data_IF_534859912699
#
_entry.id   IF_534859912699
#
_cell.length_a   1.000
_cell.length_b   1.000
_cell.length_c   1.000
_cell.angle_alpha   90.00
_cell.angle_beta   90.00
_cell.angle_gamma   90.00
#
_symmetry.space_group_name_H-M   'P 1'
#
loop_
_entity.id
_entity.type
_entity.pdbx_description
1 polymer ?
#
# COMPACT_ATOMS: atom_id res chain seq x y z
N UNK A 1 -16.19 24.02 -5.76
CA UNK A 1 -17.41 23.90 -5.04
C UNK A 1 -16.99 23.25 -3.54
N UNK A 2 -17.21 23.65 -2.40
CA UNK A 2 -16.94 22.65 -0.78
C UNK A 2 -18.34 21.38 -1.25
N UNK A 3 -17.69 20.22 -0.74
CA UNK A 3 -18.03 19.13 -0.65
C UNK A 3 -18.78 18.95 0.64
N UNK A 4 -20.09 18.70 0.63
CA UNK A 4 -20.72 18.12 2.16
C UNK A 4 -19.99 17.38 3.06
N UNK A 5 -19.05 16.26 2.14
CA UNK A 5 -17.79 15.74 3.57
C UNK A 5 -16.95 16.42 4.26
N UNK A 6 -16.67 16.68 3.13
CA UNK A 6 -15.68 17.91 3.99
C UNK A 6 -15.85 19.08 4.55
N UNK A 7 -16.88 19.62 4.30
CA UNK A 7 -17.37 20.69 4.92
C UNK A 7 -17.96 19.87 6.42
N UNK A 8 -18.39 18.76 6.56
CA UNK A 8 -18.40 18.17 8.13
C UNK A 8 -17.58 17.54 9.25
N UNK A 9 -16.29 17.31 8.09
CA UNK A 9 -14.87 17.12 8.52
C UNK A 9 -14.19 18.00 9.41
N UNK A 10 -14.69 19.62 8.54
CA UNK A 10 -14.20 20.81 8.95
C UNK A 10 -14.77 20.94 10.64
N UNK A 11 -16.20 21.30 10.22
CA UNK A 11 -16.88 21.35 11.74
C UNK A 11 -16.73 20.31 12.72
N UNK A 12 -16.56 19.19 12.39
CA UNK A 12 -16.04 18.07 13.79
C UNK A 12 -14.48 18.44 14.33
N UNK A 13 -13.66 19.17 13.50
CA UNK A 13 -12.69 19.44 13.73
C UNK A 13 -12.66 21.11 14.54
N UNK A 14 -13.52 21.74 14.47
CA UNK A 14 -13.82 23.32 14.73
C UNK A 14 -14.68 23.40 15.62
N UNK A 15 -15.36 22.35 16.01
CA UNK A 15 -16.02 22.17 16.89
C UNK A 15 -15.44 21.45 18.52
N UNK A 16 -14.36 21.08 18.10
CA UNK A 16 -13.30 20.81 19.51
C UNK A 16 -12.64 21.87 19.62
N UNK A 17 -13.06 23.41 19.42
CA UNK A 17 -12.07 24.54 19.50
C UNK A 17 -12.75 25.62 20.38
N UNK A 18 -14.13 25.44 19.63
CA UNK A 18 -15.13 26.27 20.07
C UNK A 18 -16.65 26.05 20.42
N UNK A 19 -17.41 26.34 21.45
CA UNK A 19 -18.47 26.19 22.13
C UNK A 19 -19.74 26.40 21.32
N UNK A 20 -19.44 27.75 20.32
CA UNK A 20 -20.47 27.95 19.46
C UNK A 20 -20.69 27.21 18.10
N UNK A 21 -22.60 27.92 18.10
CA UNK A 21 -22.74 27.10 16.52
C UNK A 21 -22.04 27.64 15.89
N UNK A 22 -21.80 26.94 14.76
CA UNK A 22 -21.12 26.96 13.51
C UNK A 22 -21.92 26.53 12.48
N UNK A 23 -21.88 26.83 11.28
CA UNK A 23 -22.65 26.24 9.82
C UNK A 23 -21.43 26.78 8.99
N UNK A 24 -21.41 25.80 7.89
CA UNK A 24 -20.82 25.82 6.51
C UNK A 24 -22.17 26.11 5.80
N UNK A 25 -22.47 27.01 4.68
CA UNK A 25 -22.71 27.23 3.50
C UNK A 25 -22.07 27.20 2.46
N UNK A 26 -23.24 26.56 1.31
CA UNK A 26 -22.80 26.71 0.49
C UNK A 26 -23.11 28.28 -0.65
N UNK A 27 -22.59 28.63 -1.65
CA UNK A 27 -22.37 29.65 -2.01
C UNK A 27 -23.53 30.32 -2.90
N UNK A 28 -24.95 29.33 -2.80
CA UNK A 28 -25.79 30.02 -2.76
C UNK A 28 -27.35 29.51 -1.39
N UNK A 29 -26.35 29.89 -0.15
CA UNK A 29 -26.76 30.50 1.23
C UNK A 29 -27.26 28.59 1.90
N UNK A 30 -27.02 27.58 0.86
CA UNK A 30 -27.47 26.34 1.92
C UNK A 30 -26.65 25.85 2.74
N UNK A 31 -27.13 25.90 3.85
CA UNK A 31 -26.55 25.03 4.90
C UNK A 31 -25.83 23.61 4.69
N UNK A 32 -24.49 23.28 4.65
CA UNK A 32 -23.89 22.03 3.67
C UNK A 32 -23.66 21.28 5.60
N UNK A 33 -23.08 21.79 6.14
CA UNK A 33 -22.90 21.53 7.62
C UNK A 33 -22.98 22.43 8.55
N UNK A 34 -23.03 21.83 10.05
CA UNK A 34 -23.66 22.44 10.93
C UNK A 34 -22.93 21.75 12.02
N UNK A 35 -23.31 22.22 13.65
CA UNK A 35 -22.94 21.73 14.96
C UNK A 35 -24.64 21.47 15.25
N UNK A 36 -25.33 22.04 14.99
CA UNK A 36 -26.82 21.93 14.91
C UNK A 36 -27.61 21.20 13.44
N UNK A 37 -27.59 19.58 13.57
CA UNK A 37 -27.62 18.98 12.81
C UNK A 37 -29.32 19.30 12.11
N UNK A 38 -29.87 20.09 12.80
CA UNK A 38 -31.13 20.51 12.22
C UNK A 38 -31.36 21.28 11.16
N UNK A 39 -30.38 22.18 10.81
CA UNK A 39 -30.09 23.43 10.15
C UNK A 39 -29.54 23.22 8.73
N UNK A 40 -28.98 21.51 8.98
CA UNK A 40 -28.74 21.37 7.45
C UNK A 40 -29.50 21.26 6.27
N UNK A 41 -29.27 21.58 4.97
CA UNK A 41 -30.01 21.85 4.12
C UNK A 41 -31.19 22.95 3.89
N UNK A 42 -31.07 23.71 4.98
CA UNK A 42 -31.78 24.99 5.27
C UNK A 42 -31.14 26.09 4.65
N UNK A 43 -32.11 27.29 4.17
CA UNK A 43 -31.42 28.28 3.59
C UNK A 43 -31.18 29.43 4.64
N UNK A 44 -30.04 30.00 4.16
CA UNK A 44 -29.32 31.05 4.76
C UNK A 44 -28.99 32.35 4.40
N UNK A 45 -30.09 33.13 4.74
CA UNK A 45 -30.16 34.34 3.76
C UNK A 45 -28.46 35.26 3.79
N UNK A 46 -27.79 35.23 4.89
CA UNK A 46 -26.63 35.95 5.48
C UNK A 46 -25.21 35.38 4.83
N UNK A 47 -25.33 33.83 4.56
CA UNK A 47 -24.49 33.43 4.51
C UNK A 47 -24.33 33.44 2.49
N UNK A 48 -25.46 33.34 1.84
CA UNK A 48 -25.69 34.00 0.49
C UNK A 48 -24.92 35.37 0.02
N UNK A 49 -25.49 36.36 0.77
CA UNK A 49 -25.02 37.70 1.09
C UNK A 49 -23.54 37.67 1.20
N UNK A 50 -23.06 37.10 2.22
CA UNK A 50 -22.10 37.28 2.46
C UNK A 50 -20.54 36.39 1.30
N UNK A 51 -21.07 35.49 0.64
CA UNK A 51 -20.88 34.92 -0.90
C UNK A 51 -20.93 35.90 -1.65
N UNK A 52 -22.01 36.37 -2.27
CA UNK A 52 -22.08 37.58 -3.28
C UNK A 52 -21.18 38.46 -3.22
N UNK A 53 -21.42 39.01 -2.10
CA UNK A 53 -20.62 40.15 -1.67
C UNK A 53 -18.91 39.96 -1.31
N UNK A 54 -18.66 38.69 -1.48
CA UNK A 54 -17.03 38.17 -0.99
C UNK A 54 -16.43 39.29 -0.09
N UNK A 55 -17.45 39.46 1.11
CA UNK A 55 -17.38 40.19 2.56
C UNK A 55 -17.97 39.15 3.29
N UNK A 56 -16.94 39.73 4.79
CA UNK A 56 -17.62 39.90 6.11
C UNK A 56 -18.86 40.49 6.39
N UNK A 57 -19.70 39.54 6.97
CA UNK A 57 -21.30 40.11 6.88
C UNK A 57 -21.68 40.14 8.68
N UNK A 58 -22.02 40.62 9.06
CA UNK A 58 -22.41 40.83 10.62
C UNK A 58 -23.62 40.58 10.42
N UNK A 59 -24.55 39.61 11.30
CA UNK A 59 -25.89 40.21 11.35
C UNK A 59 -25.99 40.17 12.99
N UNK A 60 -26.87 41.13 13.33
CA UNK A 60 -27.30 41.71 14.10
C UNK A 60 -28.57 40.91 14.53
N UNK A 61 -29.21 41.25 16.03
CA UNK A 61 -30.13 40.69 16.93
C UNK A 61 -31.03 41.48 15.48
N UNK A 62 -31.55 42.67 15.26
CA UNK A 62 -32.82 43.04 14.71
C UNK A 62 -32.93 42.45 13.42
N UNK A 63 -31.19 42.16 12.65
CA UNK A 63 -31.39 41.67 11.89
C UNK A 63 -31.91 39.86 11.43
N UNK A 64 -32.11 39.06 12.45
CA UNK A 64 -32.42 38.09 12.55
C UNK A 64 -34.31 37.90 12.01
N UNK A 65 -34.97 39.17 12.07
CA UNK A 65 -36.15 38.88 12.11
C UNK A 65 -36.52 39.58 10.88
N UNK A 66 -35.34 40.33 9.59
CA UNK A 66 -35.19 40.66 8.62
C UNK A 66 -34.95 39.40 7.12
N UNK A 67 -33.85 38.42 7.51
CA UNK A 67 -33.06 38.23 6.98
C UNK A 67 -33.69 36.25 7.06
N UNK A 68 -34.25 35.70 5.89
CA UNK A 68 -34.50 34.35 6.87
C UNK A 68 -33.03 33.34 6.94
N UNK A 69 -33.50 32.70 7.62
CA UNK A 69 -32.91 31.39 8.41
C UNK A 69 -31.42 31.72 9.22
N UNK A 70 -31.41 32.83 9.38
CA UNK A 70 -30.08 33.51 10.47
C UNK A 70 -29.99 33.74 11.37
N UNK A 71 -28.84 33.54 12.50
CA UNK A 71 -29.21 34.07 13.98
C UNK A 71 -27.93 35.21 13.65
N UNK A 72 -28.06 35.49 14.91
CA UNK A 72 -26.75 36.30 15.25
C UNK A 72 -25.52 35.96 15.38
N UNK A 73 -24.54 37.03 14.67
CA UNK A 73 -23.51 36.28 14.55
C UNK A 73 -22.52 36.61 13.50
N UNK A 74 -21.82 35.95 13.09
CA UNK A 74 -20.57 36.50 11.80
C UNK A 74 -20.67 35.38 10.87
N UNK A 75 -20.77 35.67 9.12
CA UNK A 75 -20.62 34.96 8.32
C UNK A 75 -19.36 35.82 7.47
N UNK A 76 -18.55 34.78 7.16
CA UNK A 76 -17.01 34.37 6.69
C UNK A 76 -16.89 34.03 5.08
N UNK A 77 -16.30 34.74 4.01
CA UNK A 77 -16.91 34.36 2.80
C UNK A 77 -15.41 33.17 2.86
N UNK A 78 -15.13 31.95 2.46
CA UNK A 78 -14.21 30.92 2.66
C UNK A 78 -14.18 31.10 1.12
N UNK A 79 -12.45 31.52 0.42
CA UNK A 79 -11.84 31.92 -0.50
C UNK A 79 -11.01 30.35 -0.94
N UNK A 80 -11.13 29.75 -2.31
CA UNK A 80 -9.95 29.26 -2.60
C UNK A 80 -9.69 29.64 -3.58
N UNK A 81 -8.17 29.74 -4.49
CA UNK A 81 -7.92 30.00 -6.07
C UNK A 81 -8.23 31.53 -6.16
N UNK A 82 -8.42 32.37 -5.13
CA UNK A 82 -9.62 33.81 -5.17
C UNK A 82 -10.81 33.62 -5.61
N UNK A 83 -11.75 32.42 -5.60
CA UNK A 83 -12.77 32.38 -5.35
C UNK A 83 -13.45 31.88 -4.76
N UNK A 84 -14.77 32.61 -3.77
CA UNK A 84 -15.84 32.32 -2.49
C UNK A 84 -16.20 30.54 -2.98
N UNK A 85 -16.12 29.72 -2.58
CA UNK A 85 -16.16 28.28 -2.60
C UNK A 85 -17.43 28.19 -1.12
N UNK A 86 -17.79 28.78 -0.44
CA UNK A 86 -18.73 29.21 0.62
C UNK A 86 -18.61 29.72 1.69
N UNK A 87 -19.14 29.88 2.73
CA UNK A 87 -19.37 30.37 3.55
C UNK A 87 -19.16 29.74 5.51
N UNK A 88 -18.82 30.39 5.91
CA UNK A 88 -18.26 29.85 7.52
C UNK A 88 -19.04 30.86 7.98
N UNK A 89 -20.15 30.42 9.04
CA UNK A 89 -21.31 31.08 9.72
C UNK A 89 -20.90 30.79 11.39
N UNK A 90 -20.67 32.12 12.51
CA UNK A 90 -20.41 31.61 14.10
C UNK A 90 -21.58 32.04 14.20
N UNK A 91 -22.79 31.55 15.49
CA UNK A 91 -23.46 32.54 16.38
C UNK A 91 -22.74 32.86 17.29
N UNK A 92 -23.37 34.18 17.45
CA UNK A 92 -23.20 34.70 19.04
C UNK A 92 -22.45 36.03 18.80
N UNK A 93 -21.95 36.67 19.70
CA UNK A 93 -21.45 38.30 19.54
C UNK A 93 -20.48 38.67 18.79
N UNK A 94 -20.82 39.07 17.44
CA UNK A 94 -19.76 39.78 16.62
C UNK A 94 -18.37 40.11 16.87
N UNK A 95 -18.36 40.77 18.13
CA UNK A 95 -17.33 41.58 18.72
C UNK A 95 -16.32 40.79 19.57
N UNK A 96 -16.93 39.46 20.05
CA UNK A 96 -16.12 38.63 20.69
C UNK A 96 -15.18 37.84 20.11
N UNK A 97 -16.46 37.37 18.48
CA UNK A 97 -15.17 36.61 17.52
C UNK A 97 -15.07 36.92 16.31
N UNK A 98 -14.90 38.42 16.42
CA UNK A 98 -14.24 38.74 14.97
C UNK A 98 -12.97 38.29 14.88
N UNK A 99 -12.12 38.43 15.84
CA UNK A 99 -10.32 38.10 15.60
C UNK A 99 -10.37 36.44 15.30
N UNK A 100 -11.06 35.60 15.94
CA UNK A 100 -10.95 34.00 16.04
C UNK A 100 -11.66 33.75 14.81
N UNK A 101 -13.06 34.43 14.47
CA UNK A 101 -14.05 33.86 13.04
C UNK A 101 -12.67 33.91 11.99
N UNK A 102 -11.99 35.23 11.71
CA UNK A 102 -10.63 34.90 10.62
C UNK A 102 -9.74 33.79 10.86
N UNK A 103 -9.23 33.73 11.96
CA UNK A 103 -8.56 32.62 12.13
C UNK A 103 -9.38 31.01 11.76
N UNK A 104 -10.75 30.80 11.90
CA UNK A 104 -11.47 29.70 11.39
C UNK A 104 -11.47 30.14 10.48
N UNK A 105 -11.62 30.70 9.37
CA UNK A 105 -11.86 30.99 8.19
C UNK A 105 -10.54 30.25 7.40
N UNK A 106 -9.90 31.57 7.76
CA UNK A 106 -8.15 30.91 7.51
C UNK A 106 -7.94 29.16 7.74
N UNK A 107 -8.24 28.86 9.12
CA UNK A 107 -8.28 27.24 9.06
C UNK A 107 -9.04 26.52 8.26
N UNK A 108 -10.25 26.68 7.65
CA UNK A 108 -10.67 26.41 6.88
C UNK A 108 -10.41 26.55 5.33
N UNK A 109 -10.03 27.55 4.85
CA UNK A 109 -9.11 27.79 3.52
C UNK A 109 -8.31 26.57 3.50
N UNK A 110 -7.32 26.53 4.51
CA UNK A 110 -5.99 25.37 4.31
C UNK A 110 -6.77 24.00 4.39
N UNK A 111 -7.38 24.11 5.08
CA UNK A 111 -7.79 22.30 5.07
C UNK A 111 -8.44 22.28 3.82
N UNK A 112 -9.20 23.14 3.30
CA UNK A 112 -9.61 22.77 1.62
C UNK A 112 -8.68 22.55 0.82
N UNK A 113 -8.12 23.89 0.77
CA UNK A 113 -5.87 23.39 -0.01
C UNK A 113 -5.58 22.21 0.36
N UNK A 114 -5.45 21.52 1.78
CA UNK A 114 -4.92 19.94 2.30
C UNK A 114 -5.47 19.20 1.16
N UNK A 115 -7.20 19.36 1.32
CA UNK A 115 -7.59 18.37 0.24
C UNK A 115 -7.76 18.48 -0.59
N UNK A 116 -7.68 19.27 -1.58
CA UNK A 116 -7.54 19.51 -2.87
C UNK A 116 -6.29 18.94 -3.22
N UNK A 117 -5.20 19.10 -2.87
CA UNK A 117 -3.59 18.84 -3.59
C UNK A 117 -3.68 17.35 -2.96
N UNK A 118 -4.35 17.06 -2.13
CA UNK A 118 -4.66 15.81 -1.45
C UNK A 118 -4.75 14.36 -2.26
N UNK A 119 -6.04 15.21 -2.90
CA UNK A 119 -7.04 14.53 -4.61
C UNK A 119 -5.92 14.87 -5.57
N UNK A 120 -5.24 16.04 -6.20
CA UNK A 120 -4.63 15.78 -7.28
C UNK A 120 -3.49 14.91 -7.12
N UNK A 121 -2.78 14.62 -6.04
CA UNK A 121 -1.49 13.57 -5.69
C UNK A 121 -2.27 12.18 -5.87
N UNK A 122 -3.30 11.98 -5.68
CA UNK A 122 -4.33 10.33 -5.41
C UNK A 122 -4.49 10.21 -7.30
N UNK A 123 -5.04 11.71 -8.08
CA UNK A 123 -5.45 11.32 -9.27
C UNK A 123 -3.92 11.04 -10.39
N UNK A 124 -3.43 11.82 -9.87
CA UNK A 124 -1.63 11.99 -10.26
C UNK A 124 -1.38 10.68 -10.35
N UNK A 125 -1.20 9.48 -9.38
CA UNK A 125 -0.60 8.29 -8.12
C UNK A 125 -1.34 7.03 -9.59
N UNK A 126 -2.65 7.35 -9.58
CA UNK A 126 -3.59 6.46 -10.07
C UNK A 126 -3.58 6.80 -11.54
N UNK A 127 -3.37 7.56 -12.36
CA UNK A 127 -2.87 7.54 -13.91
C UNK A 127 -1.51 6.95 -13.81
N UNK A 128 -0.46 7.22 -13.13
CA UNK A 128 0.44 6.28 -13.15
C UNK A 128 0.23 4.96 -12.79
N UNK A 129 -0.33 4.72 -12.26
CA UNK A 129 -0.79 3.33 -12.02
C UNK A 129 -1.66 2.22 -13.38
N UNK A 130 -2.56 3.12 -13.48
CA UNK A 130 -3.06 2.60 -14.84
C UNK A 130 -2.04 2.72 -15.84
N UNK A 131 -0.77 3.85 -15.97
CA UNK A 131 0.36 3.66 -17.68
C UNK A 131 0.93 2.62 -17.36
N UNK A 132 1.61 1.97 -15.98
CA UNK A 132 2.34 1.10 -15.39
C UNK A 132 1.71 0.07 -15.89
N UNK A 133 0.59 -0.31 -15.35
CA UNK A 133 0.04 -1.43 -15.32
C UNK A 133 -0.36 -2.28 -16.93
N UNK A 134 -0.69 -1.08 -17.78
CA UNK A 134 -1.35 -1.03 -19.12
C UNK A 134 0.53 -1.35 -19.90
N UNK A 135 1.71 -0.64 -19.99
CA UNK A 135 2.96 -1.10 -19.66
C UNK A 135 3.44 -2.11 -19.85
N UNK A 136 3.26 -3.15 -18.72
CA UNK A 136 3.44 -4.44 -18.43
C UNK A 136 2.71 -5.31 -19.19
N UNK A 137 1.66 -4.68 -19.48
CA UNK A 137 0.54 -6.11 -20.33
C UNK A 137 0.70 -5.82 -21.81
N UNK A 138 1.54 -4.53 -22.57
CA UNK A 138 1.63 -4.29 -24.01
C UNK A 138 2.76 -5.66 -24.80
N UNK A 139 2.01 -5.85 -25.89
CA UNK A 139 2.35 -6.59 -26.86
C UNK A 139 2.96 -5.89 -27.92
N UNK A 140 2.75 -4.59 -28.14
CA UNK A 140 2.87 -3.89 -29.13
C UNK A 140 2.66 -2.23 -28.48
N UNK A 141 3.97 -1.20 -28.89
CA UNK A 141 3.33 0.15 -28.46
C UNK A 141 2.25 0.65 -29.12
N UNK A 142 1.73 1.39 -29.07
CA UNK A 142 0.05 1.72 -29.70
C UNK A 142 0.49 3.72 -29.46
N UNK A 143 0.27 4.52 -30.63
CA UNK A 143 0.20 5.50 -30.69
C UNK A 143 -0.57 6.80 -29.27
N UNK A 144 -0.90 5.80 -29.28
CA UNK A 144 -2.11 6.33 -27.68
C UNK A 144 -1.24 6.12 -26.19
N UNK A 145 -0.55 4.70 -26.02
CA UNK A 145 0.58 4.93 -25.20
C UNK A 145 1.32 5.82 -25.61
N UNK A 146 2.43 5.77 -26.15
CA UNK A 146 2.99 7.37 -26.44
C UNK A 146 3.02 8.38 -25.82
N UNK A 147 1.92 8.40 -26.63
CA UNK A 147 1.40 9.95 -25.98
C UNK A 147 1.06 10.21 -24.41
N UNK A 148 0.60 9.53 -24.24
CA UNK A 148 0.56 9.04 -22.56
C UNK A 148 1.40 9.27 -21.56
N UNK A 149 2.78 8.21 -22.03
CA UNK A 149 3.27 8.63 -21.72
C UNK A 149 4.75 9.66 -21.73
N UNK A 150 4.77 10.36 -22.65
CA UNK A 150 5.10 11.98 -23.18
C UNK A 150 4.30 12.74 -22.51
N UNK A 151 2.86 12.28 -22.06
CA UNK A 151 2.33 13.83 -20.93
C UNK A 151 2.39 13.42 -19.44
N UNK A 152 3.10 12.06 -19.09
CA UNK A 152 3.64 11.46 -18.03
C UNK A 152 5.24 11.98 -17.42
N UNK A 153 5.72 12.30 -18.43
CA UNK A 153 7.07 12.48 -18.78
C UNK A 153 7.85 11.64 -18.51
N UNK A 154 7.65 10.06 -19.22
CA UNK A 154 8.12 9.04 -18.65
C UNK A 154 8.77 8.57 -19.94
N UNK A 155 10.25 8.68 -20.24
CA UNK A 155 10.75 7.97 -21.36
C UNK A 155 10.76 6.70 -21.19
N UNK A 156 10.19 5.79 -22.19
CA UNK A 156 10.06 4.09 -22.18
C UNK A 156 11.00 3.81 -22.89
N UNK A 157 11.97 4.68 -23.96
CA UNK A 157 13.07 3.65 -24.22
C UNK A 157 14.14 3.48 -23.38
N UNK A 158 14.21 4.13 -22.02
CA UNK A 158 15.39 3.98 -20.96
C UNK A 158 14.82 2.58 -20.47
N UNK A 159 15.90 1.66 -20.27
CA UNK A 159 15.74 0.76 -19.61
C UNK A 159 15.60 0.84 -18.01
N UNK A 160 15.07 0.02 -17.82
CA UNK A 160 14.26 -0.48 -16.34
C UNK A 160 13.65 -1.68 -16.06
N UNK A 161 14.52 -2.14 -14.66
CA UNK A 161 14.71 -3.44 -13.91
C UNK A 161 13.24 -3.28 -12.86
N UNK A 162 12.33 -3.76 -13.08
CA UNK A 162 11.09 -4.22 -11.89
C UNK A 162 11.66 -4.72 -10.67
N UNK A 163 11.24 -3.67 -9.70
CA UNK A 163 11.56 -4.58 -8.11
C UNK A 163 9.74 -4.44 -7.90
N UNK A 164 9.55 -5.53 -7.23
CA UNK A 164 8.24 -5.51 -6.89
C UNK A 164 8.71 -5.52 -5.28
N UNK A 165 7.76 -4.69 -4.31
CA UNK A 165 7.54 -5.07 -3.10
C UNK A 165 6.52 -5.57 -2.58
N UNK A 166 6.47 -6.62 -1.28
CA UNK A 166 5.60 -6.73 -0.45
C UNK A 166 5.29 -6.25 1.04
N UNK A 167 4.14 -6.13 1.60
CA UNK A 167 4.36 -5.86 3.14
C UNK A 167 3.52 -6.51 3.33
N UNK A 168 4.10 -7.17 4.75
CA UNK A 168 3.28 -8.01 5.85
C UNK A 168 3.03 -7.11 7.29
N UNK A 169 1.82 -6.76 7.67
CA UNK A 169 1.35 -6.21 8.87
C UNK A 169 0.06 -6.82 9.69
N UNK A 170 0.13 -7.20 11.15
CA UNK A 170 -0.82 -7.00 11.67
C UNK A 170 -1.79 -6.60 12.04
N UNK A 171 -1.48 -5.15 11.29
CA UNK A 171 -2.08 -3.90 11.20
C UNK A 171 -2.59 -3.20 9.55
N UNK A 172 -3.71 -3.34 9.20
CA UNK A 172 -4.32 -2.51 7.71
C UNK A 172 -3.28 -1.20 7.99
N UNK A 173 -2.10 -1.21 7.08
CA UNK A 173 -1.64 0.68 6.78
C UNK A 173 -1.50 0.62 5.37
N UNK A 174 -1.89 1.84 5.21
CA UNK A 174 -2.30 2.55 3.99
C UNK A 174 -1.11 2.28 2.95
N UNK A 175 -1.23 1.66 1.73
CA UNK A 175 0.04 1.98 0.92
C UNK A 175 0.59 3.45 0.71
N UNK A 176 -0.61 4.19 0.19
CA UNK A 176 -0.20 5.56 0.49
C UNK A 176 0.95 6.13 1.34
N UNK A 177 0.85 5.74 2.91
CA UNK A 177 1.49 6.08 3.74
C UNK A 177 3.07 5.61 3.57
N UNK A 178 3.30 4.40 3.08
CA UNK A 178 4.48 3.87 2.55
C UNK A 178 5.12 4.53 0.98
N UNK A 179 3.91 5.04 0.11
CA UNK A 179 4.96 6.07 -0.84
C UNK A 179 5.30 7.35 -0.67
N UNK A 180 4.41 7.83 0.48
CA UNK A 180 5.09 9.22 1.28
C UNK A 180 6.12 8.53 1.55
N UNK A 181 6.64 7.47 2.42
CA UNK A 181 8.23 7.58 3.01
C UNK A 181 9.21 7.26 2.26
N UNK A 182 8.65 6.55 1.31
CA UNK A 182 9.58 6.12 0.10
C UNK A 182 10.00 7.46 -0.50
N UNK A 183 8.80 8.08 -1.22
CA UNK A 183 8.70 9.67 -2.08
C UNK A 183 9.34 10.82 -1.18
N UNK A 184 9.84 10.92 0.48
CA UNK A 184 10.00 11.84 1.07
C UNK A 184 11.92 11.76 1.41
N UNK A 185 12.49 10.80 0.80
CA UNK A 185 13.59 10.25 0.70
C UNK A 185 14.36 10.20 -0.70
N UNK A 186 15.43 11.02 -0.84
CA UNK A 186 16.19 10.68 -1.70
C UNK A 186 16.77 9.54 -2.90
N UNK A 187 15.79 9.01 -2.34
CA UNK A 187 16.25 7.38 -2.32
C UNK A 187 16.12 7.13 -3.91
N UNK A 188 14.94 7.17 -4.77
CA UNK A 188 14.35 7.18 -6.14
C UNK A 188 15.42 7.90 -6.72
N UNK A 189 16.05 8.42 -7.81
CA UNK A 189 16.30 9.40 -8.63
C UNK A 189 14.82 9.77 -9.97
N UNK A 190 14.66 11.13 -9.98
CA UNK A 190 13.46 11.61 -10.78
C UNK A 190 13.09 10.51 -11.83
N UNK A 191 13.49 10.06 -12.46
CA UNK A 191 13.03 9.13 -13.67
C UNK A 191 12.66 7.66 -13.11
N UNK A 192 12.66 7.16 -12.04
CA UNK A 192 12.49 6.08 -11.24
C UNK A 192 10.67 6.04 -10.75
N UNK A 193 9.89 5.22 -10.91
CA UNK A 193 9.09 5.34 -10.88
C UNK A 193 8.46 3.98 -9.80
N UNK A 194 7.28 5.02 -8.74
CA UNK A 194 6.98 3.93 -7.58
C UNK A 194 5.48 4.08 -8.07
N UNK A 195 5.10 2.92 -8.20
CA UNK A 195 3.61 2.45 -8.16
C UNK A 195 2.85 1.77 -7.37
N UNK A 196 1.82 1.37 -7.03
CA UNK A 196 0.88 0.63 -6.06
C UNK A 196 0.13 -0.22 -6.72
N UNK A 197 0.29 -1.44 -6.27
CA UNK A 197 0.39 -3.07 -7.03
C UNK A 197 -0.75 -3.81 -6.01
N UNK A 198 -1.84 -3.57 -6.11
CA UNK A 198 -2.72 -3.91 -4.93
C UNK A 198 -3.16 -3.44 -4.18
N UNK A 199 -3.17 -4.45 -2.78
CA UNK A 199 -3.64 -3.69 -1.22
C UNK A 199 -2.09 -3.87 -0.56
N UNK A 200 -0.79 -4.64 -0.70
CA UNK A 200 0.16 -5.06 -0.03
C UNK A 200 1.37 -5.35 -1.04
N UNK A 201 1.42 -4.87 -1.92
CA UNK A 201 2.17 -4.60 -2.79
C UNK A 201 2.62 -3.35 -3.66
N UNK A 202 3.92 -3.19 -3.70
CA UNK A 202 3.92 -2.04 -5.11
C UNK A 202 5.21 -2.47 -5.74
N UNK A 203 5.39 -1.97 -6.89
CA UNK A 203 6.27 -1.71 -7.73
C UNK A 203 7.53 -0.24 -7.49
N UNK A 204 8.83 -0.86 -7.70
CA UNK A 204 9.63 0.21 -8.15
C UNK A 204 10.69 0.17 -9.82
N UNK A 205 10.39 1.17 -10.68
CA UNK A 205 11.20 0.79 -12.05
C UNK A 205 12.19 1.27 -11.48
N UNK A 206 13.47 1.05 -11.53
CA UNK A 206 14.83 1.64 -11.07
C UNK A 206 16.03 1.63 -12.36
N UNK A 207 16.63 2.21 -12.59
CA UNK A 207 17.54 2.45 -13.80
C UNK A 207 18.68 2.67 -13.71
N UNK A 208 19.73 2.07 -14.18
CA UNK A 208 20.87 2.49 -14.23
C UNK A 208 21.72 2.06 -12.99
N UNK A 209 21.22 1.02 -12.38
CA UNK A 209 21.92 0.83 -11.07
C UNK A 209 22.35 -0.82 -11.19
N UNK A 210 23.79 -0.98 -10.42
CA UNK A 210 24.31 -1.92 -10.07
C UNK A 210 23.65 -2.98 -9.30
N UNK A 211 23.73 -4.40 -9.14
CA UNK A 211 23.18 -5.29 -8.46
C UNK A 211 23.12 -4.95 -6.38
N UNK A 212 24.22 -4.30 -6.57
CA UNK A 212 24.36 -4.00 -4.80
C UNK A 212 24.39 -2.49 -4.65
N UNK A 213 24.66 -1.71 -6.22
CA UNK A 213 23.31 -0.60 -5.45
C UNK A 213 22.02 -0.66 -5.29
N UNK A 214 21.64 -1.50 -6.16
CA UNK A 214 19.71 -2.02 -5.76
C UNK A 214 19.89 -2.47 -4.38
N UNK A 215 20.59 -3.68 -3.91
CA UNK A 215 20.74 -4.08 -2.68
C UNK A 215 20.99 -2.85 -1.71
N UNK A 216 21.79 -2.28 -2.18
CA UNK A 216 21.50 -1.13 -0.71
C UNK A 216 20.58 -0.17 -0.09
N UNK A 217 20.09 0.30 -1.48
CA UNK A 217 18.70 1.48 -1.83
C UNK A 217 17.52 0.46 -0.82
N UNK A 218 17.37 -1.14 -1.51
CA UNK A 218 16.67 -1.57 -0.71
C UNK A 218 16.52 -2.17 0.19
N UNK A 219 17.96 -2.37 1.08
CA UNK A 219 17.94 -2.26 2.59
C UNK A 219 17.79 -0.85 3.43
N UNK A 220 18.24 0.07 2.85
CA UNK A 220 17.95 1.50 2.80
C UNK A 220 16.27 1.93 2.82
N UNK A 221 15.54 1.09 2.64
CA UNK A 221 14.02 1.32 2.26
C UNK A 221 13.33 0.25 3.51
N UNK A 222 13.73 -1.01 3.26
CA UNK A 222 14.05 -2.17 4.09
C UNK A 222 13.47 -1.89 5.61
N UNK A 223 14.61 -1.41 6.02
CA UNK A 223 15.12 -0.84 7.78
C UNK A 223 14.39 -0.05 7.92
N UNK A 224 14.19 1.54 7.06
CA UNK A 224 13.15 2.60 7.47
C UNK A 224 12.03 2.12 7.65
N UNK A 225 11.18 1.39 6.61
CA UNK A 225 9.96 0.94 6.87
C UNK A 225 9.68 0.25 8.28
N UNK A 226 10.63 -1.00 7.95
CA UNK A 226 10.48 -2.11 9.22
C UNK A 226 10.85 -1.35 10.90
N UNK A 227 11.20 -0.26 10.31
CA UNK A 227 11.83 0.43 12.27
C UNK A 227 10.73 1.96 12.35
N UNK A 228 9.86 2.22 11.53
CA UNK A 228 9.08 3.31 11.85
C UNK A 228 7.44 2.79 11.82
N UNK A 229 7.26 1.74 11.25
CA UNK A 229 5.63 1.44 11.12
C UNK A 229 5.47 -0.09 11.39
N UNK A 230 6.45 -0.58 12.18
CA UNK A 230 6.27 -2.11 12.55
C UNK A 230 5.91 -3.38 11.85
N UNK A 231 6.59 -3.06 10.68
CA UNK A 231 5.76 -3.77 9.56
C UNK A 231 6.90 -4.90 8.56
N UNK A 232 7.13 -6.16 8.02
CA UNK A 232 7.99 -6.84 7.16
C UNK A 232 8.16 -6.45 6.13
N UNK A 233 8.67 -5.90 5.41
CA UNK A 233 9.20 -6.00 4.38
C UNK A 233 10.13 -7.07 3.15
N UNK A 234 9.69 -7.30 2.13
CA UNK A 234 10.14 -8.30 1.41
C UNK A 234 9.92 -7.78 -0.74
N UNK A 235 11.33 -8.13 -0.84
CA UNK A 235 11.46 -7.63 -2.41
C UNK A 235 11.88 -8.80 -3.19
N UNK A 236 11.07 -8.51 -4.11
CA UNK A 236 12.01 -9.46 -5.58
C UNK A 236 12.51 -8.56 -6.79
N UNK A 237 13.15 -8.89 -7.21
CA UNK A 237 14.25 -8.00 -8.37
C UNK A 237 14.35 -8.88 -9.66
N UNK A 238 13.95 -8.55 -10.54
CA UNK A 238 13.89 -8.95 -12.02
C UNK A 238 15.07 -8.58 -12.40
N UNK A 239 14.95 -9.02 -13.82
CA UNK A 239 16.49 -8.67 -14.60
C UNK A 239 16.30 -7.09 -15.02
N UNK A 240 17.23 -6.54 -15.87
CA UNK A 240 16.93 -4.70 -16.60
C UNK A 240 16.56 -5.35 -17.93
N UNK A 241 15.91 -6.59 -18.51
CA UNK A 241 15.82 -7.14 -19.79
C UNK A 241 14.67 -6.33 -20.33
N UNK A 242 14.67 -6.19 -21.47
CA UNK A 242 13.35 -5.33 -22.47
C UNK A 242 12.70 -6.97 -22.99
N UNK A 243 11.60 -7.23 -22.79
CA UNK A 243 10.19 -6.28 -22.43
C UNK A 243 10.55 -5.92 -20.75
N UNK A 244 9.89 -5.13 -20.81
CA UNK A 244 9.29 -4.81 -18.65
C UNK A 244 8.54 -5.70 -18.12
N UNK A 245 7.90 -6.40 -19.35
CA UNK A 245 6.80 -7.35 -18.62
C UNK A 245 7.63 -8.53 -18.10
N UNK A 246 8.72 -8.88 -18.74
CA UNK A 246 9.90 -10.38 -18.45
C UNK A 246 10.71 -9.69 -16.97
N UNK A 247 10.89 -8.81 -16.75
CA UNK A 247 11.68 -8.16 -15.86
C UNK A 247 10.37 -8.30 -14.46
N UNK A 248 9.35 -7.76 -15.07
CA UNK A 248 7.68 -8.02 -13.74
C UNK A 248 7.65 -9.56 -13.28
N UNK A 249 7.74 -10.41 -14.39
CA UNK A 249 7.47 -11.89 -13.83
C UNK A 249 8.48 -12.61 -13.88
N UNK A 250 9.78 -12.12 -13.54
CA UNK A 250 10.72 -12.51 -12.56
C UNK A 250 10.88 -11.66 -11.42
N UNK A 251 10.70 -10.74 -11.16
CA UNK A 251 10.30 -9.96 -9.42
C UNK A 251 9.23 -10.80 -8.86
N UNK A 252 7.94 -11.38 -9.51
CA UNK A 252 6.81 -11.74 -8.84
C UNK A 252 7.71 -13.20 -8.55
N UNK A 253 8.78 -13.56 -9.23
CA UNK A 253 9.10 -14.70 -9.27
C UNK A 253 9.89 -15.24 -7.67
N UNK A 254 10.71 -13.93 -7.38
CA UNK A 254 11.44 -13.86 -6.94
C UNK A 254 10.79 -13.25 -5.16
N UNK A 255 9.72 -12.23 -5.19
CA UNK A 255 9.26 -11.75 -3.88
C UNK A 255 8.55 -13.12 -3.60
N UNK A 256 8.00 -13.89 -4.28
CA UNK A 256 7.45 -15.62 -3.48
C UNK A 256 8.33 -16.16 -2.66
N UNK A 257 9.76 -15.88 -3.13
CA UNK A 257 10.77 -16.53 -2.56
C UNK A 257 11.57 -15.93 -1.34
N UNK A 258 11.42 -14.27 -1.56
CA UNK A 258 11.43 -13.60 -0.45
C UNK A 258 10.60 -13.12 0.46
N UNK A 259 8.76 -13.59 0.54
CA UNK A 259 8.01 -13.57 1.11
C UNK A 259 8.26 -14.51 2.32
N UNK A 260 8.90 -15.54 2.44
CA UNK A 260 9.11 -16.68 3.41
C UNK A 260 10.28 -16.80 4.45
N UNK A 261 11.61 -15.34 3.70
CA UNK A 261 12.65 -15.13 4.62
C UNK A 261 12.38 -13.59 4.83
N UNK A 262 11.38 -12.78 4.61
CA UNK A 262 11.29 -11.50 4.30
C UNK A 262 12.83 -10.99 4.48
N UNK A 263 13.01 -11.31 3.30
CA UNK A 263 14.49 -11.11 2.36
C UNK A 263 14.22 -9.90 1.41
N UNK A 264 15.58 -10.14 0.56
CA UNK A 264 15.81 -9.30 -0.56
C UNK A 264 16.32 -10.18 -1.41
N UNK A 265 15.55 -10.31 -2.48
CA UNK A 265 15.75 -11.74 -3.25
C UNK A 265 15.95 -11.10 -4.75
N UNK A 266 17.27 -11.45 -5.40
CA UNK A 266 17.24 -11.12 -7.05
C UNK A 266 16.98 -12.10 -7.84
N UNK A 267 16.15 -12.58 -8.73
CA UNK A 267 15.64 -13.45 -10.15
C UNK A 267 17.18 -14.52 -10.29
N UNK A 268 17.71 -13.59 -10.72
CA UNK A 268 18.80 -14.15 -11.39
C UNK A 268 19.90 -15.00 -10.25
N UNK A 269 19.35 -15.31 -8.97
CA UNK A 269 20.28 -15.77 -7.87
C UNK A 269 19.08 -17.14 -7.74
N UNK A 270 18.12 -17.19 -8.34
CA UNK A 270 17.06 -18.64 -8.25
C UNK A 270 17.07 -19.51 -9.30
N UNK A 271 17.53 -20.72 -9.30
CA UNK A 271 17.59 -21.73 -10.00
C UNK A 271 16.41 -23.01 -9.27
N UNK A 272 16.42 -23.65 -8.28
CA UNK A 272 15.53 -24.64 -8.65
C UNK A 272 14.06 -24.09 -7.80
N UNK A 273 13.58 -22.46 -7.47
CA UNK A 273 12.55 -21.93 -7.17
C UNK A 273 12.22 -21.67 -8.35
N UNK A 274 13.12 -21.27 -9.32
CA UNK A 274 12.77 -20.92 -10.67
C UNK A 274 11.91 -22.02 -11.69
N UNK A 275 12.18 -23.35 -11.63
CA UNK A 275 11.87 -24.70 -11.98
C UNK A 275 10.37 -25.10 -10.90
N UNK A 276 10.06 -24.69 -10.05
CA UNK A 276 9.06 -24.80 -9.44
C UNK A 276 8.16 -23.91 -9.67
N UNK A 277 8.48 -22.68 -9.63
CA UNK A 277 7.55 -21.69 -10.24
C UNK A 277 6.64 -22.13 -11.51
N UNK A 278 7.46 -22.03 -12.53
CA UNK A 278 6.85 -22.82 -13.73
C UNK A 278 6.46 -23.95 -13.96
N UNK A 279 6.12 -24.99 -12.43
CA UNK A 279 4.92 -25.74 -12.72
C UNK A 279 3.90 -25.27 -12.65
N UNK A 280 2.81 -26.18 -12.80
CA UNK A 280 1.52 -25.98 -12.76
C UNK A 280 0.77 -26.39 -11.46
N UNK A 281 -0.40 -25.62 -10.82
CA UNK A 281 -0.21 -26.07 -9.11
C UNK A 281 -0.82 -27.37 -8.94
N UNK A 282 -1.29 -27.94 -10.47
CA UNK A 282 -1.91 -28.98 -10.39
C UNK A 282 -1.05 -30.55 -10.21
N UNK A 283 0.26 -30.17 -11.27
CA UNK A 283 1.28 -31.25 -11.40
C UNK A 283 2.08 -31.03 -10.03
N UNK A 284 2.02 -29.44 -9.06
CA UNK A 284 2.37 -29.53 -7.74
C UNK A 284 1.98 -30.70 -6.56
N UNK A 285 0.79 -30.08 -6.60
CA UNK A 285 -0.35 -31.06 -5.79
C UNK A 285 -0.08 -32.76 -6.17
N UNK A 286 -0.09 -32.86 -7.56
CA UNK A 286 0.09 -34.68 -7.54
C UNK A 286 1.47 -35.30 -7.31
N UNK A 287 2.03 -34.15 -7.66
CA UNK A 287 3.80 -34.45 -7.34
C UNK A 287 4.26 -34.61 -5.50
N UNK A 288 3.41 -33.74 -4.68
CA UNK A 288 3.12 -34.03 -3.50
C UNK A 288 2.51 -35.15 -3.00
N UNK A 289 1.62 -35.43 -3.62
CA UNK A 289 0.63 -36.52 -3.08
C UNK A 289 1.57 -37.93 -3.39
N UNK A 290 2.03 -37.83 -4.17
CA UNK A 290 3.07 -38.83 -4.72
C UNK A 290 4.19 -39.46 -3.72
N UNK A 291 4.40 -38.12 -3.32
CA UNK A 291 5.98 -38.26 -2.43
C UNK A 291 5.98 -38.24 -0.88
N UNK A 292 5.28 -36.93 -0.59
CA UNK A 292 5.01 -37.04 0.93
C UNK A 292 4.18 -36.80 1.82
N UNK A 293 2.81 -37.17 0.98
CA UNK A 293 1.39 -36.37 1.52
C UNK A 293 1.21 -37.58 2.75
N UNK A 294 2.04 -38.94 3.01
CA UNK A 294 1.86 -39.98 4.14
C UNK A 294 2.72 -39.34 5.23
N UNK A 295 3.64 -38.39 5.20
CA UNK A 295 4.57 -38.02 6.00
C UNK A 295 3.50 -36.25 7.07
N UNK A 296 2.60 -36.25 6.17
CA UNK A 296 1.72 -34.75 6.57
C UNK A 296 1.37 -34.70 8.09
N UNK A 297 0.93 -36.12 8.06
CA UNK A 297 0.09 -36.51 9.64
C UNK A 297 0.93 -36.81 10.83
N UNK A 298 2.54 -36.39 10.31
CA UNK A 298 3.47 -37.61 11.17
C UNK A 298 4.81 -35.80 11.44
N UNK A 299 4.60 -34.79 12.00
CA UNK A 299 4.97 -33.24 12.02
C UNK A 299 6.66 -33.82 12.66
N UNK A 300 6.84 -34.70 13.50
CA UNK A 300 7.83 -35.30 13.91
C UNK A 300 8.85 -35.50 13.11
N UNK A 301 8.22 -36.71 11.71
CA UNK A 301 9.14 -37.31 10.49
C UNK A 301 9.15 -36.08 9.83
N UNK A 302 8.31 -35.51 9.93
CA UNK A 302 8.67 -34.09 8.32
C UNK A 302 9.35 -33.26 8.99
N UNK A 303 9.68 -32.80 10.35
CA UNK A 303 10.77 -32.08 11.08
C UNK A 303 11.93 -32.76 11.24
N UNK A 304 12.19 -34.05 11.33
CA UNK A 304 13.02 -34.64 10.81
C UNK A 304 13.82 -34.44 9.36
N UNK A 305 13.02 -34.88 8.67
CA UNK A 305 13.04 -34.89 7.09
C UNK A 305 14.31 -33.16 6.92
N UNK A 306 13.44 -32.53 6.93
CA UNK A 306 13.42 -31.23 6.87
C UNK A 306 14.98 -30.82 7.46
N UNK A 307 14.92 -31.01 8.90
CA UNK A 307 16.35 -31.05 9.31
C UNK A 307 17.55 -31.54 9.24
N UNK A 308 17.62 -32.60 8.58
CA UNK A 308 18.04 -33.91 8.14
C UNK A 308 19.05 -33.38 6.84
N UNK A 309 17.91 -32.56 5.69
CA UNK A 309 18.78 -31.92 4.63
C UNK A 309 19.20 -30.66 5.02
N UNK A 310 18.69 -29.84 5.91
CA UNK A 310 19.90 -28.72 6.70
C UNK A 310 20.87 -28.89 6.55
N UNK A 311 20.93 -30.27 7.75
CA UNK A 311 22.41 -30.42 8.21
C UNK A 311 23.18 -31.62 6.79
N UNK A 312 23.12 -31.36 5.68
CA UNK A 312 23.52 -32.05 4.52
C UNK A 312 23.53 -33.69 4.80
N UNK A 313 22.81 -34.27 5.10
CA UNK A 313 22.63 -35.46 5.65
C UNK A 313 23.52 -35.79 6.58
N UNK A 314 24.29 -34.97 7.68
CA UNK A 314 25.00 -35.11 8.60
C UNK A 314 24.08 -36.09 9.74
N UNK A 315 24.37 -37.26 10.21
CA UNK A 315 23.45 -37.77 11.22
C UNK A 315 23.61 -37.23 12.58
N UNK A 316 25.12 -37.02 12.33
CA UNK A 316 25.78 -36.55 13.94
C UNK A 316 24.69 -35.48 14.24
N UNK A 317 24.56 -34.18 13.08
CA UNK A 317 24.54 -32.83 13.63
C UNK A 317 23.17 -32.64 13.52
N UNK A 318 22.28 -33.51 12.91
CA UNK A 318 21.31 -33.06 12.60
C UNK A 318 20.46 -34.13 14.48
N UNK A 319 20.68 -35.00 14.38
CA UNK A 319 20.76 -35.51 15.94
C UNK A 319 20.90 -34.99 17.10
N UNK A 320 21.86 -33.86 17.05
CA UNK A 320 22.17 -32.45 17.77
C UNK A 320 21.40 -31.59 18.03
N UNK A 321 20.77 -31.49 16.38
CA UNK A 321 19.86 -30.24 16.25
C UNK A 321 18.60 -30.39 16.91
N UNK A 322 17.90 -31.92 16.65
CA UNK A 322 17.05 -32.18 17.39
C UNK A 322 17.04 -32.00 18.71
N UNK A 323 17.99 -31.98 19.17
CA UNK A 323 18.19 -33.10 20.58
C UNK A 323 17.98 -34.18 20.59
N UNK A 324 18.15 -35.03 19.92
CA UNK A 324 17.57 -36.44 19.87
C UNK A 324 18.97 -37.77 19.67
N UNK A 325 18.81 -38.62 19.91
CA UNK A 325 19.95 -40.18 20.34
C UNK A 325 20.19 -40.12 18.61
N UNK A 326 21.17 -40.47 18.12
CA UNK A 326 21.81 -40.88 16.67
C UNK A 326 20.53 -42.43 16.52
N UNK A 327 20.58 -42.96 17.49
CA UNK A 327 18.92 -44.57 17.13
C UNK A 327 17.94 -43.58 16.76
N UNK A 328 17.41 -43.19 17.43
CA UNK A 328 16.10 -42.41 17.43
C UNK A 328 16.19 -41.60 15.81
N UNK A 329 17.07 -40.94 14.96
CA UNK A 329 17.13 -40.80 14.06
C UNK A 329 17.25 -41.35 13.33
N UNK A 330 17.81 -42.64 13.41
CA UNK A 330 17.82 -44.05 12.27
C UNK A 330 16.80 -44.01 12.21
N UNK A 331 16.22 -44.46 13.60
CA UNK A 331 14.55 -45.30 13.31
C UNK A 331 13.54 -44.08 12.56
N UNK A 332 13.60 -42.53 12.56
CA UNK A 332 12.96 -42.07 12.27
C UNK A 332 13.08 -41.63 10.71
N UNK A 333 14.51 -42.05 10.43
CA UNK A 333 14.48 -42.25 8.96
C UNK A 333 13.79 -43.07 8.01
N UNK A 334 13.96 -44.12 8.65
CA UNK A 334 13.62 -45.51 8.18
C UNK A 334 12.38 -45.50 8.49
N UNK A 335 11.42 -44.75 9.15
CA UNK A 335 9.83 -45.12 9.12
C UNK A 335 9.76 -44.04 7.87
N UNK A 336 10.60 -42.92 7.49
CA UNK A 336 10.26 -41.96 6.41
C UNK A 336 10.21 -43.09 5.26
N UNK A 337 11.04 -43.96 5.21
CA UNK A 337 11.30 -44.65 3.68
C UNK A 337 9.76 -45.77 3.93
N UNK A 338 9.69 -45.97 5.27
CA UNK A 338 8.49 -47.09 5.12
C UNK A 338 7.36 -45.83 4.74
N UNK A 339 6.84 -44.70 5.36
CA UNK A 339 5.58 -44.10 4.76
C UNK A 339 5.67 -43.66 3.25
N UNK A 340 6.78 -43.56 2.71
CA UNK A 340 7.09 -42.80 1.70
C UNK A 340 7.63 -44.26 -0.12
N UNK A 341 8.15 -44.78 0.88
CA UNK A 341 9.11 -45.54 -0.52
C UNK A 341 10.16 -45.38 -0.63
N UNK A 342 10.18 -44.28 -0.15
CA UNK A 342 11.56 -43.38 -1.01
C UNK A 342 12.61 -43.75 0.73
N UNK A 343 13.85 -43.90 0.00
CA UNK A 343 15.13 -43.72 1.06
C UNK A 343 15.50 -42.05 1.25
N UNK A 344 16.14 -41.97 2.73
CA UNK A 344 16.15 -40.61 2.78
C UNK A 344 17.84 -40.53 2.91
N UNK A 345 18.65 -41.54 2.44
CA UNK A 345 19.93 -41.46 2.46
C UNK A 345 20.49 -41.99 1.38
N UNK A 346 19.63 -42.20 -0.03
CA UNK A 346 20.02 -42.16 -1.14
C UNK A 346 19.56 -40.49 -2.15
N UNK A 347 20.69 -40.60 -2.62
CA UNK A 347 20.43 -39.19 -3.08
C UNK A 347 19.55 -38.63 -4.23
N UNK A 348 18.62 -39.65 -5.41
CA UNK A 348 17.75 -39.69 -6.11
C UNK A 348 16.19 -39.50 -4.69
N UNK A 349 16.33 -40.15 -3.95
CA UNK A 349 15.14 -40.64 -3.27
C UNK A 349 14.77 -38.95 -2.40
N UNK A 350 16.08 -39.04 -1.79
CA UNK A 350 16.66 -37.72 -1.03
C UNK A 350 15.82 -36.23 -1.51
N UNK A 351 16.40 -36.26 -2.87
CA UNK A 351 16.12 -35.03 -3.82
C UNK A 351 14.28 -35.26 -4.13
N UNK A 352 14.21 -36.42 -4.68
CA UNK A 352 12.62 -36.49 -4.80
C UNK A 352 11.35 -36.04 -3.46
N UNK A 353 12.03 -36.41 -2.19
CA UNK A 353 11.37 -35.87 -1.01
C UNK A 353 11.83 -34.60 -0.86
N UNK A 354 12.55 -33.94 -1.07
CA UNK A 354 13.19 -32.19 -0.85
C UNK A 354 12.22 -31.33 -1.55
N UNK A 355 12.11 -32.05 -3.14
CA UNK A 355 11.49 -31.59 -3.57
C UNK A 355 9.43 -31.21 -3.66
N UNK A 356 9.40 -32.26 -3.05
CA UNK A 356 8.05 -32.88 -2.18
C UNK A 356 7.77 -31.94 -1.06
N UNK A 357 9.20 -31.57 -0.41
CA UNK A 357 9.00 -30.58 0.62
C UNK A 357 8.51 -28.98 0.44
N UNK A 358 9.87 -28.71 -0.60
CA UNK A 358 9.34 -27.21 -1.80
C UNK A 358 8.25 -26.99 -2.13
N UNK A 359 7.08 -27.96 -2.94
CA UNK A 359 6.19 -27.69 -3.60
C UNK A 359 5.35 -28.29 -2.12
N UNK A 360 4.93 -28.48 -1.31
CA UNK A 360 4.14 -28.13 -0.22
C UNK A 360 3.99 -26.92 0.53
N UNK A 361 4.95 -26.36 0.59
CA UNK A 361 4.25 -24.76 0.92
C UNK A 361 3.81 -23.85 -0.10
N UNK A 362 3.41 -24.31 -1.33
CA UNK A 362 3.01 -23.79 -1.60
C UNK A 362 1.21 -23.79 -2.06
N UNK A 363 1.22 -24.94 -1.54
CA UNK A 363 0.41 -26.18 -1.85
C UNK A 363 -0.83 -26.16 -0.94
N UNK A 364 -0.60 -25.37 0.58
CA UNK A 364 -1.01 -25.25 2.07
C UNK A 364 -1.88 -23.99 1.55
N UNK A 365 -1.22 -23.35 0.72
CA UNK A 365 -2.61 -21.92 0.11
C UNK A 365 -3.86 -22.57 -0.70
N UNK A 366 -3.59 -23.61 -1.12
CA UNK A 366 -4.59 -23.75 -2.47
C UNK A 366 -5.80 -24.32 -1.45
N UNK A 367 -5.80 -24.89 -0.21
CA UNK A 367 -6.47 -26.20 0.41
C UNK A 367 -7.50 -25.21 1.52
N UNK A 368 -6.96 -23.97 1.88
CA UNK A 368 -7.26 -23.36 2.89
C UNK A 368 -8.79 -22.06 2.19
#
# INVERSE_FOLDING_TARGET
>A
MLIPSLAKKIIKEVRRLIDEDIIIGDVSGTIIASTDTSRIGSFHEGALLSSRDQKKMIITKDMENHLKGVKAGINLPILFKEKVVGVIGITGNPEKFGAYGELLKKMTELLIQESYFAEQIELESRTLETFVFDWLQLKEESSEFLNRAEHLNIDIEIKRQVVMGSISSDTEIPLREIANRIKQNPILNENEIFVRWGNDRFLLLLMDRSKEQIQKVLQRIKSKLESTLSIKVSFGIGSDDYPLRKSFDEADRALQVAKRSGSIQFDEDLTLEMLIHETSGKVQLEYVRRTIVNLLDDTALLKTLIEFIKQNQSIKETAKSLHIHVNTLTYRLNKIEEYTGLHPRNFVDLTTLYLGILLLDKSIKVIE
#
